data_IF_926415371833
#
_entry.id   IF_926415371833
#
_cell.length_a   1.000
_cell.length_b   1.000
_cell.length_c   1.000
_cell.angle_alpha   90.00
_cell.angle_beta   90.00
_cell.angle_gamma   90.00
#
_symmetry.space_group_name_H-M   'P 1'
#
loop_
_entity.id
_entity.type
_entity.pdbx_description
1 polymer ?
#
# COMPACT_ATOMS: atom_id res chain seq x y z
N UNK A 1 2.52 33.15 15.46
CA UNK A 1 2.08 31.66 16.66
C UNK A 1 1.73 30.79 14.56
N UNK A 2 2.16 29.59 15.27
CA UNK A 2 2.02 28.32 14.12
C UNK A 2 0.69 28.06 14.09
N UNK A 3 0.25 28.09 12.71
CA UNK A 3 -0.96 28.12 12.25
C UNK A 3 -1.95 26.82 12.44
N UNK A 4 -0.78 25.72 12.21
CA UNK A 4 -1.30 24.30 12.51
C UNK A 4 -1.39 23.90 14.25
N UNK A 5 -0.36 24.26 14.95
CA UNK A 5 -0.33 24.61 16.69
C UNK A 5 -1.37 23.79 17.22
N UNK A 6 -2.87 24.32 16.75
CA UNK A 6 -3.95 23.55 17.51
C UNK A 6 -4.69 22.64 16.90
N UNK A 7 -4.78 22.19 15.87
CA UNK A 7 -4.55 21.01 15.04
C UNK A 7 -3.61 19.67 15.71
N UNK A 8 -2.38 20.21 15.69
CA UNK A 8 -1.46 19.41 15.84
C UNK A 8 -1.63 18.71 17.63
N UNK A 9 -1.73 19.86 18.17
CA UNK A 9 -2.18 19.66 19.85
C UNK A 9 -3.16 18.22 19.57
N UNK A 10 -4.07 18.54 19.04
CA UNK A 10 -5.09 17.46 18.91
C UNK A 10 -4.65 16.15 18.22
N UNK A 11 -3.87 16.24 17.56
CA UNK A 11 -3.34 14.73 16.91
C UNK A 11 -2.36 14.41 17.98
N UNK A 12 -1.51 14.93 18.55
CA UNK A 12 -1.02 14.63 19.51
C UNK A 12 -1.46 14.09 20.53
N UNK A 13 -1.78 14.26 20.76
CA UNK A 13 -3.61 13.93 22.14
C UNK A 13 -3.78 12.71 21.58
N UNK A 14 -4.62 12.53 20.30
CA UNK A 14 -5.36 11.32 19.92
C UNK A 14 -4.29 10.51 19.52
N UNK A 15 -3.38 10.30 18.88
CA UNK A 15 -2.07 9.61 18.04
C UNK A 15 -1.16 9.01 19.28
N UNK A 16 -0.35 9.80 19.53
CA UNK A 16 1.08 9.89 20.62
C UNK A 16 0.35 9.37 21.63
N UNK A 17 1.16 7.78 21.95
CA UNK A 17 0.70 7.06 22.88
C UNK A 17 1.19 7.41 24.53
N UNK A 18 0.47 7.65 25.31
CA UNK A 18 1.03 8.23 26.66
C UNK A 18 2.29 7.54 27.38
N UNK A 19 2.91 8.08 28.43
CA UNK A 19 3.73 7.20 29.32
C UNK A 19 3.19 5.75 29.71
N UNK A 20 1.77 5.86 30.17
CA UNK A 20 1.22 4.54 30.82
C UNK A 20 1.40 3.25 29.70
N UNK A 21 1.07 4.26 28.51
CA UNK A 21 0.58 2.72 27.31
C UNK A 21 2.22 2.67 26.79
N UNK A 22 3.06 3.50 26.91
CA UNK A 22 4.56 3.13 26.32
C UNK A 22 5.25 2.06 27.41
N UNK A 23 4.68 2.08 29.05
CA UNK A 23 5.70 1.31 30.03
C UNK A 23 4.43 0.07 29.66
N UNK A 24 3.20 -0.17 29.54
CA UNK A 24 2.64 -1.08 29.42
C UNK A 24 2.89 -2.45 28.46
N UNK A 25 2.99 -1.27 26.93
CA UNK A 25 4.17 -1.85 25.54
C UNK A 25 5.44 -2.46 26.08
N UNK A 26 6.47 -1.62 26.92
CA UNK A 26 7.63 -1.95 27.16
C UNK A 26 7.45 -3.33 28.01
N UNK A 27 7.09 -3.42 28.92
CA UNK A 27 6.80 -4.35 30.00
C UNK A 27 6.45 -6.14 28.83
N UNK A 28 5.03 -6.12 27.72
CA UNK A 28 5.18 -7.15 27.15
C UNK A 28 6.16 -7.30 26.25
N UNK A 29 6.70 -6.31 25.52
CA UNK A 29 8.01 -6.59 24.90
C UNK A 29 9.28 -7.41 25.54
N UNK A 30 9.57 -6.63 26.88
CA UNK A 30 10.75 -7.63 27.50
C UNK A 30 10.33 -9.19 27.82
N UNK A 31 9.12 -8.98 28.53
CA UNK A 31 8.24 -10.50 28.58
C UNK A 31 8.84 -11.42 27.23
N UNK A 32 8.26 -10.78 26.28
CA UNK A 32 8.63 -11.49 24.67
C UNK A 32 9.68 -11.65 24.50
N UNK A 33 10.88 -11.04 24.29
CA UNK A 33 12.30 -10.79 24.60
C UNK A 33 13.02 -12.00 25.12
N UNK A 34 12.42 -12.10 26.66
CA UNK A 34 13.00 -13.02 27.73
C UNK A 34 12.58 -14.55 27.49
N UNK A 35 11.21 -14.55 27.04
CA UNK A 35 11.04 -16.21 26.56
C UNK A 35 12.02 -16.19 25.08
N UNK A 36 12.23 -15.59 24.18
CA UNK A 36 12.91 -15.93 23.03
C UNK A 36 14.41 -16.35 23.48
N UNK A 37 14.94 -15.48 24.51
CA UNK A 37 16.15 -15.82 24.45
C UNK A 37 16.45 -17.07 25.73
N UNK A 38 15.24 -17.39 26.32
CA UNK A 38 15.46 -18.50 27.31
C UNK A 38 15.56 -19.58 26.51
N UNK A 39 14.48 -19.78 25.37
CA UNK A 39 13.97 -20.76 24.47
C UNK A 39 14.94 -21.07 23.76
N UNK A 40 15.95 -20.20 22.70
CA UNK A 40 17.14 -20.19 22.47
C UNK A 40 18.33 -20.68 23.50
N UNK A 41 18.74 -20.37 24.83
CA UNK A 41 19.35 -20.40 25.25
C UNK A 41 19.03 -22.41 25.43
N UNK A 42 18.16 -23.08 25.72
CA UNK A 42 17.52 -23.84 26.21
C UNK A 42 17.83 -24.95 24.62
N UNK A 43 18.04 -24.55 23.21
CA UNK A 43 17.77 -25.18 22.27
C UNK A 43 18.89 -25.35 21.78
N UNK A 44 20.45 -24.92 22.43
CA UNK A 44 21.60 -24.24 22.05
C UNK A 44 21.72 -24.00 20.48
N UNK A 45 20.44 -22.92 20.10
CA UNK A 45 20.27 -21.81 18.97
C UNK A 45 21.14 -20.22 19.04
N UNK A 46 22.30 -20.30 18.64
CA UNK A 46 23.16 -18.98 18.38
C UNK A 46 22.70 -18.41 17.58
N UNK A 47 21.64 -17.14 18.55
CA UNK A 47 20.56 -16.39 17.80
C UNK A 47 20.72 -14.91 18.48
N UNK A 48 20.37 -13.74 18.13
CA UNK A 48 21.10 -12.72 18.73
C UNK A 48 19.39 -11.81 18.53
N UNK A 49 18.70 -11.30 19.68
CA UNK A 49 17.20 -10.44 18.76
C UNK A 49 17.35 -9.41 19.44
N UNK A 50 16.73 -8.65 18.51
CA UNK A 50 16.63 -7.10 18.85
C UNK A 50 15.54 -6.32 18.64
N UNK A 51 15.01 -5.27 19.11
CA UNK A 51 13.86 -4.97 18.49
C UNK A 51 13.58 -4.20 17.40
N UNK A 52 12.60 -3.85 16.50
CA UNK A 52 12.69 -3.46 15.61
C UNK A 52 11.44 -2.69 15.42
N UNK A 53 10.83 -2.28 13.92
CA UNK A 53 9.73 -1.27 13.22
C UNK A 53 9.27 -0.05 13.96
N UNK A 54 8.84 0.03 14.10
CA UNK A 54 8.23 1.10 14.96
C UNK A 54 8.15 1.49 16.36
N UNK A 55 8.15 0.75 16.66
CA UNK A 55 8.77 0.00 18.50
C UNK A 55 9.80 0.29 18.75
N UNK A 56 10.91 -0.23 18.28
CA UNK A 56 12.27 0.15 18.69
C UNK A 56 12.58 1.18 18.15
N UNK A 57 11.69 2.02 17.44
CA UNK A 57 12.46 3.57 17.13
C UNK A 57 11.08 4.65 18.09
N UNK A 58 10.34 4.01 18.72
CA UNK A 58 9.59 5.13 19.50
C UNK A 58 8.00 6.05 18.51
N UNK A 59 8.08 5.28 17.36
CA UNK A 59 7.17 6.05 16.07
C UNK A 59 5.79 5.02 16.02
N UNK A 60 5.48 4.60 16.92
CA UNK A 60 4.19 3.83 16.51
C UNK A 60 3.05 4.70 17.10
N UNK A 61 1.62 4.84 16.43
CA UNK A 61 0.42 4.99 16.76
C UNK A 61 -0.24 4.23 17.72
N UNK A 62 -0.68 5.43 18.94
CA UNK A 62 -1.26 5.00 19.88
C UNK A 62 -2.51 3.96 19.11
N UNK A 63 -2.73 2.68 20.01
CA UNK A 63 -3.57 2.00 19.34
C UNK A 63 -3.52 0.93 18.04
N UNK A 64 -2.36 1.02 17.83
CA UNK A 64 -1.57 0.43 16.56
C UNK A 64 -0.11 -0.27 16.65
N UNK A 65 -0.24 -0.37 17.80
CA UNK A 65 1.10 -1.16 17.90
C UNK A 65 1.33 -2.51 18.21
N UNK A 66 2.30 -2.74 17.10
CA UNK A 66 2.63 -4.21 16.61
C UNK A 66 4.65 -4.24 17.29
N UNK A 67 5.21 -5.35 17.85
CA UNK A 67 6.09 -5.34 17.89
C UNK A 67 7.15 -6.16 17.30
N UNK A 68 7.80 -5.53 16.18
CA UNK A 68 9.09 -6.34 15.20
C UNK A 68 9.56 -6.72 15.83
N UNK A 69 10.39 -7.96 16.07
CA UNK A 69 11.98 -8.61 16.41
C UNK A 69 12.53 -8.70 15.49
N UNK A 70 13.84 -8.77 15.28
CA UNK A 70 14.83 -9.12 14.69
C UNK A 70 15.27 -10.22 15.29
N UNK A 71 15.22 -11.88 14.70
CA UNK A 71 16.05 -13.09 15.26
C UNK A 71 17.57 -12.38 13.98
N UNK A 72 18.59 -12.29 14.53
CA UNK A 72 19.54 -11.91 13.95
C UNK A 72 20.62 -13.35 13.72
N UNK A 73 20.92 -14.28 12.30
CA UNK A 73 21.48 -15.36 12.69
C UNK A 73 22.59 -15.40 11.61
N UNK A 74 23.86 -16.34 11.79
CA UNK A 74 24.99 -15.53 11.09
C UNK A 74 25.08 -17.09 9.99
N UNK A 75 23.91 -17.52 9.55
CA UNK A 75 23.57 -18.23 8.22
C UNK A 75 22.44 -18.50 7.59
N UNK A 76 21.67 -18.75 6.57
CA UNK A 76 20.36 -18.96 6.07
C UNK A 76 19.71 -20.32 6.71
N UNK A 77 21.11 -21.30 6.73
CA UNK A 77 20.16 -22.27 7.59
C UNK A 77 19.99 -22.54 8.93
N UNK A 78 20.84 -21.57 9.95
CA UNK A 78 20.22 -21.72 10.88
C UNK A 78 19.14 -21.17 11.12
N UNK A 79 18.26 -19.87 10.08
CA UNK A 79 17.32 -19.26 9.99
C UNK A 79 16.06 -20.25 10.50
N UNK A 80 16.00 -21.23 10.09
CA UNK A 80 14.85 -22.40 9.84
C UNK A 80 14.72 -22.92 11.68
N UNK A 81 15.69 -22.29 12.35
CA UNK A 81 15.52 -23.00 14.08
C UNK A 81 14.71 -22.16 14.51
N UNK A 82 14.49 -20.65 13.70
CA UNK A 82 13.60 -20.07 14.64
C UNK A 82 11.64 -20.53 14.62
N UNK A 83 11.38 -21.52 13.78
CA UNK A 83 10.27 -22.55 14.54
C UNK A 83 10.27 -22.60 16.00
N UNK A 84 11.03 -23.97 16.20
CA UNK A 84 11.61 -23.81 17.45
C UNK A 84 12.00 -22.67 18.53
N UNK A 85 11.74 -21.76 18.39
CA UNK A 85 12.36 -20.41 19.57
C UNK A 85 11.04 -19.19 19.65
N UNK A 86 9.68 -19.56 18.72
CA UNK A 86 8.68 -18.64 18.52
C UNK A 86 7.65 -19.63 19.58
N UNK A 87 6.91 -18.63 20.41
CA UNK A 87 5.54 -19.50 20.75
C UNK A 87 5.03 -20.33 19.64
N UNK A 88 4.39 -21.61 20.24
CA UNK A 88 3.78 -22.33 19.32
C UNK A 88 2.40 -21.99 18.49
N UNK A 89 1.44 -21.10 18.98
CA UNK A 89 0.52 -20.42 18.51
C UNK A 89 0.74 -19.22 17.24
N UNK A 90 2.40 -19.24 17.20
CA UNK A 90 2.53 -18.01 16.19
C UNK A 90 2.41 -19.01 14.82
N UNK A 91 2.06 -18.13 14.01
CA UNK A 91 1.67 -18.41 12.47
C UNK A 91 2.81 -18.32 11.61
N UNK A 92 3.08 -18.89 10.94
CA UNK A 92 4.16 -18.99 9.73
C UNK A 92 3.58 -18.21 8.76
N UNK A 93 4.60 -16.85 8.14
CA UNK A 93 3.82 -15.89 7.17
C UNK A 93 4.75 -15.71 6.16
N UNK A 94 4.90 -15.53 5.33
CA UNK A 94 5.44 -15.61 3.76
C UNK A 94 5.28 -13.84 3.50
N UNK A 95 6.74 -13.19 3.41
CA UNK A 95 7.19 -11.78 2.63
C UNK A 95 7.84 -11.82 1.36
N UNK A 96 9.34 -11.62 2.16
CA UNK A 96 10.05 -11.42 1.16
C UNK A 96 10.75 -12.57 1.89
N UNK A 97 10.74 -12.97 3.33
CA UNK A 97 11.16 -14.22 3.68
C UNK A 97 10.28 -14.60 5.02
N UNK A 98 10.12 -15.88 5.16
CA UNK A 98 9.54 -16.36 6.26
C UNK A 98 9.89 -15.76 7.54
N UNK A 99 8.85 -15.46 7.87
CA UNK A 99 8.81 -14.81 9.38
C UNK A 99 7.18 -15.43 10.47
N UNK A 100 7.25 -15.11 11.62
CA UNK A 100 6.68 -15.77 12.20
C UNK A 100 5.79 -14.26 13.21
N UNK A 101 4.56 -14.43 13.05
CA UNK A 101 3.78 -13.81 13.94
C UNK A 101 2.49 -14.40 14.77
N UNK A 102 2.25 -13.52 15.72
CA UNK A 102 1.17 -13.84 16.78
C UNK A 102 0.80 -12.88 17.99
N UNK A 103 -0.18 -13.19 18.93
CA UNK A 103 -0.09 -12.59 19.65
C UNK A 103 -0.45 -12.68 20.93
N UNK A 104 0.74 -11.71 21.60
CA UNK A 104 1.40 -12.40 23.22
C UNK A 104 0.45 -11.14 23.94
N UNK A 105 0.32 -11.74 25.11
CA UNK A 105 -0.71 -10.56 25.80
C UNK A 105 -1.51 -9.83 24.85
N UNK A 106 -1.80 -10.07 24.58
CA UNK A 106 -3.15 -9.28 23.57
C UNK A 106 -2.16 -8.32 22.53
N UNK A 107 -1.14 -8.25 22.60
CA UNK A 107 -0.30 -7.57 21.64
C UNK A 107 0.14 -8.48 20.31
N UNK A 108 0.31 -7.54 19.53
CA UNK A 108 1.00 -8.60 18.12
C UNK A 108 2.37 -8.43 18.00
N UNK A 109 2.71 -9.31 17.57
CA UNK A 109 4.39 -9.40 18.14
C UNK A 109 4.43 -10.51 16.22
N UNK A 110 5.77 -9.51 15.88
CA UNK A 110 6.41 -10.24 14.34
C UNK A 110 7.65 -10.51 15.12
N UNK A 111 8.12 -11.96 14.33
CA UNK A 111 9.88 -12.35 14.65
C UNK A 111 10.20 -12.90 13.35
N UNK A 112 11.09 -11.84 13.13
CA UNK A 112 11.72 -11.61 11.42
C UNK A 112 12.91 -12.23 11.73
N UNK A 113 13.72 -13.38 11.19
CA UNK A 113 14.64 -13.77 10.71
C UNK A 113 15.92 -12.91 10.06
N UNK A 114 16.80 -12.43 10.34
CA UNK A 114 17.21 -10.94 9.26
C UNK A 114 18.68 -12.08 9.41
N UNK A 115 19.68 -12.02 8.30
CA UNK A 115 21.25 -12.15 8.31
C UNK A 115 22.30 -10.98 9.28
N UNK A 116 23.28 -11.56 9.77
CA UNK A 116 24.08 -10.91 10.22
C UNK A 116 24.91 -10.19 8.87
N UNK A 117 25.53 -9.71 8.25
CA UNK A 117 26.63 -8.92 7.74
C UNK A 117 27.24 -7.80 8.28
N UNK A 118 28.62 -7.39 7.59
CA UNK A 118 29.77 -7.05 8.07
C UNK A 118 29.95 -6.01 7.01
N UNK A 119 29.79 -5.94 5.53
CA UNK A 119 29.80 -5.31 4.71
C UNK A 119 27.89 -4.96 4.38
N UNK A 120 27.71 -4.03 3.93
CA UNK A 120 25.99 -3.25 3.75
C UNK A 120 26.38 -3.28 2.12
N UNK A 121 27.23 -3.60 1.23
CA UNK A 121 27.21 -4.48 -0.30
C UNK A 121 26.80 -5.51 -0.34
N UNK A 122 27.43 -6.87 0.80
CA UNK A 122 26.96 -7.76 0.77
C UNK A 122 25.36 -8.14 1.17
N UNK A 123 25.13 -7.10 1.22
CA UNK A 123 23.21 -7.36 1.84
C UNK A 123 22.54 -8.04 0.59
N UNK A 124 22.03 -9.12 0.40
CA UNK A 124 21.06 -9.17 -0.29
C UNK A 124 19.63 -8.64 -0.65
N UNK A 125 19.12 -9.00 0.86
CA UNK A 125 17.94 -8.28 1.16
C UNK A 125 17.51 -7.75 2.29
N UNK A 126 16.97 -6.74 1.89
CA UNK A 126 16.77 -5.06 2.42
C UNK A 126 16.39 -5.57 3.66
N UNK A 127 15.40 -6.53 4.08
CA UNK A 127 14.88 -6.60 5.42
C UNK A 127 15.67 -6.83 6.81
N UNK A 128 17.48 -7.08 5.74
CA UNK A 128 19.00 -7.42 6.73
C UNK A 128 19.00 -6.17 7.47
N UNK A 129 18.83 -4.96 6.29
CA UNK A 129 19.23 -3.58 6.91
C UNK A 129 18.34 -3.06 8.00
N UNK A 130 17.15 -3.77 8.34
CA UNK A 130 16.13 -3.26 9.07
C UNK A 130 16.96 -2.73 10.57
N UNK A 131 17.59 -3.49 10.75
CA UNK A 131 18.19 -3.20 12.27
C UNK A 131 19.05 -1.90 12.12
N UNK A 132 19.29 -1.27 11.08
CA UNK A 132 20.66 -0.37 11.11
C UNK A 132 19.48 0.78 11.11
N UNK A 133 18.40 0.41 10.18
CA UNK A 133 17.20 1.82 10.59
C UNK A 133 16.69 2.11 11.57
N UNK A 134 16.71 1.53 12.54
CA UNK A 134 16.22 1.39 13.71
C UNK A 134 17.53 2.28 14.96
N UNK A 135 18.71 1.78 14.74
CA UNK A 135 19.91 2.73 15.17
C UNK A 135 20.06 3.73 14.43
N UNK A 136 19.79 3.77 13.54
CA UNK A 136 19.99 5.24 12.56
C UNK A 136 18.96 6.52 13.08
N UNK A 137 17.88 6.10 13.20
CA UNK A 137 16.50 6.85 13.70
C UNK A 137 16.30 7.31 14.86
N UNK A 138 17.05 6.70 15.99
CA UNK A 138 17.12 6.70 17.17
C UNK A 138 18.72 7.51 17.42
N UNK A 139 19.57 7.72 16.74
CA UNK A 139 20.25 8.57 16.68
C UNK A 139 20.11 10.25 16.68
N UNK A 140 18.91 10.39 15.39
CA UNK A 140 18.57 11.55 15.17
C UNK A 140 17.05 12.52 15.70
N UNK A 141 16.01 11.25 15.98
CA UNK A 141 14.87 11.69 16.71
C UNK A 141 15.20 11.96 18.12
N UNK A 142 14.98 13.12 18.22
CA UNK A 142 14.33 13.30 19.64
C UNK A 142 12.79 13.60 19.90
N UNK A 143 13.04 13.27 20.87
CA UNK A 143 11.16 12.84 21.19
C UNK A 143 10.10 13.62 20.82
N UNK A 144 10.31 14.99 20.33
CA UNK A 144 9.22 15.76 19.72
C UNK A 144 8.98 15.75 18.19
N UNK A 145 10.38 15.39 17.20
CA UNK A 145 10.51 14.72 16.17
C UNK A 145 9.80 13.60 16.27
N UNK A 146 9.72 12.43 17.02
CA UNK A 146 8.63 11.25 16.80
C UNK A 146 7.06 11.65 17.46
N UNK A 147 7.31 12.85 17.86
CA UNK A 147 5.41 12.88 17.83
C UNK A 147 4.82 13.03 16.23
N UNK A 148 5.51 14.05 15.67
CA UNK A 148 5.48 14.79 14.45
C UNK A 148 5.60 13.79 13.21
N UNK A 149 6.38 12.59 13.86
CA UNK A 149 6.65 11.38 12.72
C UNK A 149 5.23 10.69 12.53
N UNK A 150 4.56 10.54 13.90
CA UNK A 150 3.72 9.54 14.39
C UNK A 150 2.21 10.09 13.93
N UNK A 151 2.22 11.41 14.30
CA UNK A 151 1.27 12.45 13.29
C UNK A 151 1.00 12.16 11.68
N UNK A 152 2.47 12.61 11.27
CA UNK A 152 2.32 12.28 9.38
C UNK A 152 2.31 11.04 9.08
N UNK A 153 2.35 10.12 10.03
CA UNK A 153 1.69 8.60 9.62
C UNK A 153 0.54 8.70 9.78
N UNK A 154 -0.12 8.93 10.45
CA UNK A 154 -1.97 9.26 10.95
C UNK A 154 -1.95 10.00 9.74
N UNK A 155 -1.79 10.93 9.27
CA UNK A 155 -1.94 11.87 8.38
C UNK A 155 -1.78 11.02 6.91
N UNK A 156 -0.77 10.38 6.63
CA UNK A 156 -0.89 9.53 5.20
C UNK A 156 -1.92 8.40 5.72
N UNK A 157 -1.74 7.54 6.70
CA UNK A 157 -3.15 7.01 6.68
C UNK A 157 -4.74 7.00 6.52
N UNK A 158 -5.08 8.12 7.00
CA UNK A 158 -6.43 9.07 6.83
C UNK A 158 -6.64 9.81 5.21
N UNK A 159 -5.43 9.37 4.61
CA UNK A 159 -5.18 10.40 3.52
C UNK A 159 -4.94 8.97 1.41
N UNK A 160 -5.01 8.09 2.37
CA UNK A 160 -4.49 6.85 1.64
C UNK A 160 -3.07 6.80 0.96
N UNK A 161 -2.13 7.38 1.46
CA UNK A 161 -1.05 7.49 0.86
C UNK A 161 -0.07 6.50 1.80
N UNK A 162 -0.49 5.46 2.89
CA UNK A 162 0.44 5.07 3.64
C UNK A 162 0.43 3.69 3.61
N UNK A 163 1.61 3.27 3.75
CA UNK A 163 2.16 1.23 2.78
C UNK A 163 3.08 0.97 2.01
N UNK A 164 3.92 0.70 1.92
CA UNK A 164 4.67 0.31 1.33
C UNK A 164 5.13 -1.07 0.43
N UNK A 165 3.70 -1.38 0.69
CA UNK A 165 3.45 -3.00 -0.14
C UNK A 165 3.21 -2.69 -1.42
N UNK A 166 3.21 -3.53 -2.23
CA UNK A 166 3.08 -3.95 -3.24
C UNK A 166 1.59 -3.52 -4.34
N UNK A 167 0.38 -3.72 -3.31
CA UNK A 167 -0.88 -3.09 -3.35
C UNK A 167 -1.21 -1.87 -3.08
N UNK A 168 -0.18 -1.03 -1.94
CA UNK A 168 -0.29 0.15 -1.43
C UNK A 168 0.00 1.33 -2.06
N UNK A 169 1.24 1.17 -2.66
CA UNK A 169 2.54 2.20 -3.64
C UNK A 169 2.52 3.61 -3.04
N UNK A 170 2.60 3.11 -1.50
CA UNK A 170 2.49 4.01 -0.49
C UNK A 170 3.48 4.77 0.41
N UNK A 171 3.87 5.17 1.27
CA UNK A 171 4.93 6.01 1.79
C UNK A 171 4.95 4.92 2.85
N UNK A 172 6.17 3.95 3.17
CA UNK A 172 6.57 3.35 4.66
C UNK A 172 6.81 4.25 5.22
N UNK A 173 6.78 3.23 6.81
CA UNK A 173 7.21 4.31 8.29
C UNK A 173 8.34 5.04 8.29
N UNK A 174 9.68 4.54 7.46
CA UNK A 174 10.80 4.44 7.60
C UNK A 174 11.47 6.05 6.48
N UNK A 175 10.59 5.75 5.77
CA UNK A 175 10.84 6.97 4.54
C UNK A 175 9.83 8.45 5.37
N UNK A 176 9.18 7.90 5.76
CA UNK A 176 8.03 8.84 6.62
C UNK A 176 9.42 9.55 7.80
N UNK A 177 9.25 8.50 8.77
CA UNK A 177 10.61 9.14 9.54
C UNK A 177 11.94 9.53 8.98
N UNK A 178 12.53 9.43 8.08
CA UNK A 178 13.63 10.34 7.55
C UNK A 178 12.81 11.83 6.77
N UNK A 179 12.01 11.34 6.65
CA UNK A 179 11.43 13.38 5.80
C UNK A 179 11.34 14.15 7.00
N UNK A 180 10.99 13.35 8.39
CA UNK A 180 10.56 14.28 9.52
C UNK A 180 11.96 14.99 10.06
N UNK A 181 13.40 13.75 9.62
CA UNK A 181 14.77 14.30 9.99
C UNK A 181 15.15 15.00 8.51
N UNK A 182 14.92 15.15 7.52
CA UNK A 182 15.07 15.85 6.28
C UNK A 182 14.68 17.09 6.32
N UNK A 183 12.93 17.59 6.70
CA UNK A 183 12.73 18.71 6.85
C UNK A 183 12.41 19.04 8.26
N UNK A 184 13.13 18.67 9.46
CA UNK A 184 13.12 18.68 10.90
C UNK A 184 11.74 19.28 11.52
N UNK A 185 10.99 19.06 10.78
CA UNK A 185 9.38 18.80 11.80
C UNK A 185 8.27 18.80 10.30
N UNK A 186 7.21 18.51 10.71
CA UNK A 186 6.13 18.12 10.05
C UNK A 186 5.51 19.68 9.75
N UNK A 187 5.77 20.65 10.21
CA UNK A 187 5.15 21.93 9.90
C UNK A 187 6.51 22.27 8.70
N UNK A 188 7.73 22.19 8.62
CA UNK A 188 8.18 22.06 7.95
C UNK A 188 8.07 22.25 6.69
N UNK A 189 8.19 20.08 6.62
CA UNK A 189 7.54 19.55 5.58
C UNK A 189 6.39 20.28 4.54
N UNK A 190 4.86 20.33 5.46
CA UNK A 190 3.91 21.13 5.17
C UNK A 190 4.44 22.21 4.35
N UNK A 191 5.01 22.96 4.73
CA UNK A 191 5.89 24.27 4.10
C UNK A 191 6.51 24.25 2.35
N UNK A 192 7.32 23.19 2.60
CA UNK A 192 8.26 22.49 1.83
C UNK A 192 7.28 22.41 0.56
N UNK A 193 6.17 21.50 1.06
CA UNK A 193 5.89 20.28 -0.37
C UNK A 193 4.90 21.72 -1.06
N UNK A 194 4.66 23.15 -0.76
CA UNK A 194 4.57 23.85 -2.02
C UNK A 194 5.36 24.25 -3.15
N UNK A 195 6.62 23.84 -2.91
CA UNK A 195 7.56 23.98 -3.92
C UNK A 195 7.75 23.08 -4.47
N UNK A 196 6.99 21.56 -4.22
CA UNK A 196 7.68 20.35 -4.56
C UNK A 196 7.11 20.36 -6.51
N UNK A 197 7.88 19.80 -7.30
CA UNK A 197 7.72 19.55 -9.05
C UNK A 197 8.12 18.35 -9.16
N UNK A 198 7.50 17.31 -9.95
CA UNK A 198 7.85 16.10 -10.01
C UNK A 198 9.26 15.85 -11.21
N UNK A 199 9.80 15.24 -10.94
CA UNK A 199 10.21 14.16 -9.85
C UNK A 199 10.40 14.90 -8.52
N UNK A 200 9.88 14.52 -7.72
CA UNK A 200 10.71 15.39 -6.50
C UNK A 200 12.01 14.64 -5.74
N UNK A 201 12.95 15.67 -5.56
CA UNK A 201 14.26 15.04 -5.05
C UNK A 201 14.26 15.27 -3.52
N UNK A 202 14.49 14.92 -2.81
CA UNK A 202 14.96 14.69 -1.02
C UNK A 202 16.66 14.86 -0.99
N UNK A 203 16.94 15.61 -0.23
CA UNK A 203 18.11 15.27 -0.02
C UNK A 203 19.10 15.32 -1.51
N UNK A 204 20.71 14.59 -0.88
CA UNK A 204 21.63 14.52 -2.20
C UNK A 204 21.99 13.14 -2.68
N UNK A 205 21.28 13.15 -4.01
CA UNK A 205 21.64 11.32 -4.32
C UNK A 205 22.74 11.68 -5.83
N UNK A 206 23.38 10.60 -6.02
CA UNK A 206 24.47 10.53 -7.06
C UNK A 206 23.71 9.83 -8.41
N UNK A 207 22.51 9.33 -7.91
CA UNK A 207 21.95 7.75 -8.44
C UNK A 207 20.46 8.48 -9.11
N UNK A 208 20.35 8.43 -10.24
CA UNK A 208 19.05 8.57 -10.73
C UNK A 208 17.85 7.42 -11.07
N UNK A 209 17.00 7.45 -10.40
CA UNK A 209 16.20 6.73 -10.45
C UNK A 209 14.60 6.74 -11.68
N UNK A 210 14.23 5.91 -12.29
CA UNK A 210 12.71 6.13 -13.03
C UNK A 210 11.61 5.88 -11.61
N UNK A 211 11.08 7.19 -10.68
CA UNK A 211 10.42 7.55 -9.55
C UNK A 211 9.66 8.91 -9.42
N UNK A 212 8.94 8.74 -9.45
CA UNK A 212 7.90 9.90 -8.91
C UNK A 212 8.71 10.85 -8.37
N UNK A 213 9.01 10.28 -7.17
CA UNK A 213 10.27 10.47 -5.73
C UNK A 213 11.05 9.77 -5.70
N UNK A 214 12.54 10.67 -5.56
CA UNK A 214 13.61 10.00 -4.96
C UNK A 214 13.64 10.94 -3.48
N UNK A 215 14.43 9.76 -2.29
CA UNK A 215 14.55 9.90 -1.05
C UNK A 215 15.74 8.69 -0.84
N UNK A 216 16.65 8.88 -1.23
CA UNK A 216 17.77 8.34 -0.88
C UNK A 216 18.35 7.62 0.71
N UNK A 217 18.32 6.38 0.79
CA UNK A 217 18.33 5.59 2.19
C UNK A 217 19.89 5.91 3.06
N UNK A 218 19.91 6.82 4.07
CA UNK A 218 20.38 7.21 4.87
C UNK A 218 21.78 6.13 5.20
N UNK A 219 21.22 5.10 5.37
CA UNK A 219 21.92 3.64 5.56
C UNK A 219 22.14 2.92 4.46
N UNK A 220 22.00 2.72 3.54
CA UNK A 220 22.35 2.50 2.39
C UNK A 220 22.16 3.92 0.86
N UNK A 221 23.00 4.99 0.67
CA UNK A 221 22.80 5.68 0.01
C UNK A 221 22.36 5.41 -1.82
N UNK A 222 22.57 4.35 -2.16
CA UNK A 222 22.42 3.24 -3.45
C UNK A 222 20.56 2.86 -3.57
N UNK A 223 19.80 3.24 -2.48
CA UNK A 223 18.30 2.89 -2.67
C UNK A 223 18.08 4.20 -2.32
N UNK A 224 16.67 4.12 -2.93
CA UNK A 224 15.59 4.71 -3.06
C UNK A 224 14.48 4.45 -1.78
N UNK A 225 14.34 4.66 -0.59
CA UNK A 225 13.14 4.25 0.38
C UNK A 225 11.78 5.00 0.17
N UNK A 226 11.92 5.81 -1.17
CA UNK A 226 10.31 5.74 -1.43
C UNK A 226 9.93 4.92 -3.04
N UNK A 227 10.82 4.13 -3.43
CA UNK A 227 10.65 3.50 -4.43
C UNK A 227 9.38 2.85 -4.90
N UNK A 228 8.56 2.16 -3.61
CA UNK A 228 7.06 1.90 -3.79
C UNK A 228 6.43 2.97 -4.54
N UNK A 229 6.48 4.06 -4.23
CA UNK A 229 5.15 5.10 -4.02
C UNK A 229 5.14 5.61 -5.65
N UNK A 230 3.81 5.23 -6.03
CA UNK A 230 3.48 5.67 -7.40
C UNK A 230 3.39 6.90 -7.49
N UNK A 231 3.25 7.61 -9.29
CA UNK A 231 2.84 8.93 -8.96
C UNK A 231 1.62 9.58 -8.06
N UNK A 232 0.18 8.33 -8.18
CA UNK A 232 -0.97 8.55 -7.69
C UNK A 232 -0.89 9.10 -6.45
N UNK A 233 0.13 7.84 -5.36
CA UNK A 233 0.04 8.41 -4.12
C UNK A 233 0.63 9.11 -3.52
N UNK A 234 2.01 9.60 -4.48
CA UNK A 234 2.34 10.85 -4.35
C UNK A 234 1.64 12.15 -4.50
N UNK A 235 0.71 12.31 -5.76
CA UNK A 235 -0.17 13.39 -6.10
C UNK A 235 -1.16 13.74 -4.85
N UNK A 236 -1.82 12.50 -4.05
CA UNK A 236 -2.55 12.42 -2.86
C UNK A 236 -1.41 12.64 -1.51
N UNK A 237 -0.97 12.27 -1.56
CA UNK A 237 -0.10 13.25 -0.71
C UNK A 237 0.16 14.90 -0.54
N UNK A 238 0.90 15.26 -1.86
CA UNK A 238 1.44 16.48 -2.09
C UNK A 238 -0.27 17.59 -1.84
N UNK A 239 -1.21 16.88 -2.62
CA UNK A 239 -2.70 17.62 -2.46
C UNK A 239 -3.01 17.68 -1.05
N UNK A 240 -3.36 16.30 -0.67
CA UNK A 240 -3.60 16.68 1.17
C UNK A 240 -2.78 17.68 2.00
N UNK A 241 -1.13 17.45 2.30
CA UNK A 241 -0.40 18.44 2.66
C UNK A 241 -1.11 19.96 1.83
N UNK A 242 -1.01 20.47 1.05
CA UNK A 242 -1.50 21.74 0.07
C UNK A 242 -2.57 21.93 0.42
N UNK A 243 -4.21 21.03 0.63
CA UNK A 243 -5.34 21.36 1.24
C UNK A 243 -4.75 21.90 2.45
N UNK A 244 -4.35 20.31 3.62
CA UNK A 244 -3.88 21.52 5.04
C UNK A 244 -2.93 22.41 5.22
N UNK A 245 -2.42 22.90 4.54
CA UNK A 245 -1.62 23.84 4.53
C UNK A 245 -2.76 25.16 4.29
N UNK A 246 -3.94 24.97 3.13
CA UNK A 246 -4.55 26.43 3.33
C UNK A 246 -5.80 26.48 4.52
N UNK A 247 -6.05 24.96 4.27
CA UNK A 247 -7.50 25.05 5.14
C UNK A 247 -7.19 23.88 6.55
N UNK A 248 -6.42 24.25 7.77
CA UNK A 248 -6.00 22.97 8.78
C UNK A 248 -7.53 22.43 9.39
N UNK A 249 -7.50 21.63 9.39
CA UNK A 249 -8.44 20.92 10.31
C UNK A 249 -7.99 19.84 10.64
N UNK A 250 -8.51 18.89 11.85
CA UNK A 250 -8.31 17.79 12.33
C UNK A 250 -9.35 16.35 11.68
N UNK A 251 -9.81 16.91 9.87
CA UNK A 251 -9.96 16.08 9.47
C UNK A 251 -9.74 15.38 8.84
N UNK A 252 -8.11 15.82 8.12
CA UNK A 252 -6.88 14.98 7.37
C UNK A 252 -6.32 13.85 8.27
N UNK A 253 -6.29 13.71 9.56
CA UNK A 253 -6.11 12.83 10.34
C UNK A 253 -7.55 11.62 11.05
N UNK A 254 -8.31 11.62 10.16
CA UNK A 254 -9.22 11.01 10.64
C UNK A 254 -9.88 10.29 9.40
N UNK A 255 -10.00 8.64 9.47
CA UNK A 255 -10.43 8.04 8.65
C UNK A 255 -11.71 7.96 7.83
N UNK A 256 -11.96 8.74 6.94
CA UNK A 256 -13.73 8.98 6.51
C UNK A 256 -13.79 7.89 6.23
N UNK A 257 -15.21 7.28 6.45
CA UNK A 257 -16.02 5.63 6.23
C UNK A 257 -15.70 6.21 4.49
N UNK A 258 -14.84 5.30 3.94
CA UNK A 258 -14.57 5.00 2.57
C UNK A 258 -15.90 4.93 1.69
N UNK A 259 -16.67 4.28 2.25
CA UNK A 259 -18.61 4.20 1.30
C UNK A 259 -19.36 5.52 1.59
N UNK A 260 -18.85 5.92 2.83
CA UNK A 260 -19.72 7.51 2.56
C UNK A 260 -19.10 8.45 1.91
N UNK A 261 -17.75 8.53 1.76
CA UNK A 261 -17.08 9.56 0.77
C UNK A 261 -17.80 8.95 -0.39
N UNK A 262 -17.74 7.65 -1.00
CA UNK A 262 -17.64 7.38 -2.40
C UNK A 262 -18.97 7.66 -3.00
N UNK A 263 -20.14 7.52 -1.42
CA UNK A 263 -21.54 7.54 -1.93
C UNK A 263 -22.22 9.14 -2.22
N UNK A 264 -21.20 10.10 -1.53
CA UNK A 264 -21.24 11.33 -1.47
C UNK A 264 -20.86 12.02 -2.72
N UNK A 265 -19.35 11.32 -3.24
CA UNK A 265 -19.12 11.48 -4.93
C UNK A 265 -19.59 11.47 -6.22
N UNK A 266 -20.41 9.68 -6.14
CA UNK A 266 -21.70 9.64 -6.80
C UNK A 266 -22.91 10.33 -6.46
N UNK A 267 -23.56 10.80 -5.72
CA UNK A 267 -24.30 11.65 -5.85
C UNK A 267 -23.90 12.82 -6.55
N UNK A 268 -22.85 13.51 -6.09
CA UNK A 268 -22.61 14.99 -7.05
C UNK A 268 -22.08 14.85 -8.28
N UNK A 269 -21.98 13.95 -8.31
CA UNK A 269 -21.47 13.53 -10.28
C UNK A 269 -22.40 12.76 -10.58
N UNK A 270 -23.17 12.30 -10.34
CA UNK A 270 -24.51 11.70 -11.11
C UNK A 270 -24.21 10.67 -11.89
N UNK A 271 -22.59 10.02 -11.34
CA UNK A 271 -22.44 8.58 -11.93
C UNK A 271 -22.70 7.31 -11.04
N UNK A 272 -22.85 6.18 -11.67
CA UNK A 272 -22.95 4.96 -10.58
C UNK A 272 -22.27 4.13 -10.39
N UNK A 273 -22.29 3.68 -8.90
CA UNK A 273 -21.12 2.99 -8.42
C UNK A 273 -21.85 1.67 -8.61
N UNK A 274 -20.78 0.50 -8.48
CA UNK A 274 -20.99 -0.86 -8.67
C UNK A 274 -19.74 -1.37 -7.53
N UNK A 275 -19.73 -2.03 -6.42
CA UNK A 275 -19.32 -2.40 -5.15
C UNK A 275 -19.31 -4.52 -5.73
N UNK A 276 -18.02 -4.59 -5.37
CA UNK A 276 -18.08 -6.18 -5.52
C UNK A 276 -16.84 -6.70 -4.19
N UNK A 277 -17.14 -7.73 -3.51
CA UNK A 277 -16.82 -8.07 -2.51
C UNK A 277 -15.83 -9.22 -2.52
N UNK A 278 -14.75 -9.50 -2.30
CA UNK A 278 -14.20 -10.56 -2.36
C UNK A 278 -13.03 -10.94 -1.10
N UNK A 279 -13.97 -12.55 -1.03
CA UNK A 279 -13.12 -13.29 0.06
C UNK A 279 -11.16 -13.57 0.31
N UNK A 280 -11.08 -13.08 1.15
CA UNK A 280 -9.12 -13.29 1.57
C UNK A 280 -8.88 -14.90 1.81
N UNK A 281 -8.42 -15.51 0.54
CA UNK A 281 -8.21 -16.88 0.76
C UNK A 281 -6.40 -17.21 0.52
N UNK A 282 -5.84 -16.66 0.39
CA UNK A 282 -4.70 -16.72 0.27
C UNK A 282 -3.83 -15.66 1.62
N UNK A 283 -3.22 -15.78 1.87
CA UNK A 283 -1.95 -14.95 2.71
C UNK A 283 -2.45 -13.50 2.26
N UNK A 284 -2.85 -12.64 3.37
CA UNK A 284 -3.44 -11.40 2.49
C UNK A 284 -2.75 -10.50 1.34
N UNK A 285 -1.60 -10.29 1.39
CA UNK A 285 -0.18 -9.56 0.71
C UNK A 285 0.07 -10.28 -0.24
N UNK A 286 0.31 -11.66 -0.70
CA UNK A 286 -0.55 -12.12 -1.84
C UNK A 286 -1.28 -12.17 -2.63
N UNK A 287 -2.59 -12.36 -2.29
CA UNK A 287 -3.90 -11.94 -2.34
C UNK A 287 -3.98 -10.34 -2.90
N UNK A 288 -3.94 -9.90 -1.87
CA UNK A 288 -4.05 -8.55 -2.45
C UNK A 288 -3.05 -8.18 -3.59
N UNK A 289 -1.76 -7.94 -3.61
CA UNK A 289 -1.10 -7.79 -5.10
C UNK A 289 -1.81 -8.04 -6.17
N UNK A 290 -1.80 -9.45 -5.71
CA UNK A 290 -2.49 -10.67 -7.28
C UNK A 290 -4.26 -9.27 -7.23
N UNK A 291 -4.85 -9.35 -6.18
CA UNK A 291 -6.10 -8.49 -7.12
C UNK A 291 -5.50 -7.10 -7.11
N UNK A 292 -4.97 -5.82 -6.86
CA UNK A 292 -4.83 -4.91 -7.43
C UNK A 292 -3.80 -4.92 -9.19
N UNK A 293 -2.85 -6.23 -9.12
CA UNK A 293 -2.80 -6.43 -10.38
C UNK A 293 -3.70 -7.01 -11.59
N UNK A 294 -4.77 -7.88 -11.00
CA UNK A 294 -6.20 -7.96 -11.73
C UNK A 294 -7.02 -7.05 -11.98
N UNK A 295 -7.47 -6.12 -11.16
CA UNK A 295 -8.24 -4.62 -11.21
C UNK A 295 -7.58 -3.82 -12.29
N UNK A 296 -6.32 -3.72 -12.47
CA UNK A 296 -5.64 -2.80 -13.71
C UNK A 296 -5.87 -3.82 -15.01
N UNK A 297 -6.04 -4.93 -15.09
CA UNK A 297 -6.45 -5.34 -16.38
C UNK A 297 -7.73 -5.43 -16.34
N UNK A 298 -8.71 -5.23 -15.64
CA UNK A 298 -10.36 -5.01 -15.77
C UNK A 298 -10.32 -3.76 -16.06
N UNK A 299 -9.97 -2.67 -15.35
CA UNK A 299 -9.94 -1.51 -15.77
C UNK A 299 -9.72 -1.08 -17.07
N UNK A 300 -8.27 -2.29 -17.97
CA UNK A 300 -8.06 -1.76 -18.49
C UNK A 300 -9.17 -2.56 -19.54
N UNK A 301 -9.65 -3.52 -19.67
CA UNK A 301 -10.71 -4.31 -20.52
C UNK A 301 -11.52 -3.34 -20.47
N UNK A 302 -12.52 -2.67 -19.77
CA UNK A 302 -13.28 -1.89 -19.10
C UNK A 302 -13.43 -0.62 -20.56
N UNK A 303 -12.52 -0.09 -20.05
CA UNK A 303 -11.92 1.06 -20.96
C UNK A 303 -11.49 1.06 -22.04
N UNK A 304 -10.98 -0.35 -22.73
CA UNK A 304 -11.12 -0.64 -24.19
C UNK A 304 -12.34 -1.40 -25.00
N UNK A 305 -13.54 -1.09 -23.54
CA UNK A 305 -14.96 -1.73 -24.49
C UNK A 305 -15.96 -0.26 -24.57
N UNK A 306 -15.42 1.34 -23.88
CA UNK A 306 -15.74 2.35 -24.33
C UNK A 306 -16.27 2.83 -22.95
N UNK A 307 -16.16 2.17 -21.90
CA UNK A 307 -17.06 1.81 -20.36
C UNK A 307 -15.81 2.92 -19.95
N UNK A 308 -16.61 4.55 -19.85
CA UNK A 308 -16.20 5.30 -18.71
C UNK A 308 -15.82 5.54 -17.59
N UNK A 309 -14.28 4.64 -16.58
CA UNK A 309 -14.41 4.66 -15.13
C UNK A 309 -14.10 6.00 -14.88
N UNK A 310 -14.63 6.50 -13.61
CA UNK A 310 -14.71 7.62 -13.42
C UNK A 310 -13.20 7.43 -11.96
N UNK A 311 -13.68 6.54 -11.07
CA UNK A 311 -12.71 5.89 -10.13
C UNK A 311 -12.71 4.89 -9.76
N UNK A 312 -11.82 3.78 -9.10
CA UNK A 312 -11.68 3.16 -8.05
C UNK A 312 -11.53 3.20 -6.89
N UNK A 313 -11.93 2.08 -5.90
CA UNK A 313 -11.15 2.45 -4.16
C UNK A 313 -11.52 0.97 -3.90
N UNK A 314 -10.88 0.49 -3.21
CA UNK A 314 -10.19 -0.48 -2.42
C UNK A 314 -10.66 -0.69 -0.99
N UNK A 315 -11.46 -1.29 -0.57
CA UNK A 315 -11.36 -0.98 1.06
C UNK A 315 -10.53 -2.77 1.15
N UNK A 316 -9.80 -2.80 2.29
CA UNK A 316 -8.80 -3.81 2.79
C UNK A 316 -9.17 -4.40 4.02
N UNK A 317 -10.47 -5.16 4.20
CA UNK A 317 -10.61 -6.01 5.47
C UNK A 317 -9.63 -6.79 5.60
N UNK A 318 -10.15 -7.37 6.89
CA UNK A 318 -9.13 -8.45 7.49
C UNK A 318 -9.46 -9.79 6.84
N UNK A 319 -10.76 -10.44 6.20
CA UNK A 319 -11.02 -11.46 5.31
C UNK A 319 -11.79 -11.32 4.24
N UNK A 320 -12.20 -9.77 3.80
CA UNK A 320 -12.50 -9.28 2.19
C UNK A 320 -12.20 -8.43 2.33
N UNK A 321 -11.90 -8.25 0.97
CA UNK A 321 -11.47 -7.03 -0.31
C UNK A 321 -12.93 -6.49 -0.71
N UNK A 322 -13.17 -5.06 -0.89
CA UNK A 322 -14.24 -4.84 -1.24
C UNK A 322 -13.87 -3.79 -2.32
N UNK A 323 -14.30 -3.82 -3.36
CA UNK A 323 -13.42 -2.94 -4.66
C UNK A 323 -14.82 -1.91 -4.78
N UNK A 324 -14.70 -0.85 -4.61
CA UNK A 324 -15.62 0.34 -5.35
C UNK A 324 -15.41 0.99 -6.75
N UNK A 325 -16.23 0.91 -7.84
CA UNK A 325 -15.81 1.32 -8.98
C UNK A 325 -17.06 2.15 -9.75
N UNK A 326 -16.68 3.05 -9.71
CA UNK A 326 -17.65 4.66 -9.98
C UNK A 326 -17.49 4.65 -11.66
N UNK A 327 -18.65 4.76 -12.38
CA UNK A 327 -18.73 4.35 -13.56
C UNK A 327 -19.55 5.41 -14.28
N UNK A 328 -19.07 6.30 -14.55
CA UNK A 328 -20.04 7.91 -15.47
C UNK A 328 -21.26 7.72 -16.25
N UNK A 329 -20.97 6.84 -17.25
CA UNK A 329 -22.05 6.49 -18.24
C UNK A 329 -22.08 4.58 -18.45
N UNK A 330 -23.44 4.71 -17.96
CA UNK A 330 -23.89 3.15 -18.68
C UNK A 330 -24.42 3.44 -19.75
N UNK A 331 -23.96 3.38 -21.14
CA UNK A 331 -24.74 3.55 -21.95
C UNK A 331 -26.33 2.63 -22.25
N UNK A 332 -27.59 3.17 -22.24
CA UNK A 332 -29.08 2.86 -22.42
C UNK A 332 -28.57 1.44 -23.42
N UNK A 333 -27.82 2.06 -24.93
CA UNK A 333 -27.20 0.98 -26.03
C UNK A 333 -26.36 1.66 -26.53
N UNK A 334 -25.54 0.89 -27.07
CA UNK A 334 -24.02 1.38 -27.81
C UNK A 334 -23.53 0.80 -28.44
N UNK A 335 -23.32 1.28 -30.34
CA UNK A 335 -22.41 0.81 -31.03
C UNK A 335 -20.92 1.15 -30.99
N UNK A 336 -20.38 -0.19 -30.82
CA UNK A 336 -18.99 -0.12 -31.13
C UNK A 336 -18.32 -0.30 -32.43
N UNK A 337 -17.83 0.65 -32.82
CA UNK A 337 -16.89 0.13 -34.49
C UNK A 337 -16.22 -1.28 -34.14
N UNK A 338 -16.35 -2.47 -34.80
CA UNK A 338 -15.31 -3.42 -34.60
C UNK A 338 -14.51 -3.43 -35.95
N UNK A 339 -12.62 -3.31 -36.06
CA UNK A 339 -12.38 -3.80 -36.42
C UNK A 339 -12.12 -5.38 -36.85
N UNK A 340 -12.82 -5.21 -38.61
CA UNK A 340 -12.20 -6.73 -38.91
C UNK A 340 -11.42 -6.86 -39.64
N UNK A 341 -11.07 -7.69 -41.16
CA UNK A 341 -9.67 -8.36 -42.04
C UNK A 341 -9.77 -6.49 -42.75
N UNK A 342 -8.55 -6.27 -43.52
CA UNK A 342 -7.90 -5.89 -43.97
C UNK A 342 -8.83 -5.80 -45.37
N UNK A 343 -8.70 -4.60 -45.98
CA UNK A 343 -10.11 -4.93 -47.13
C UNK A 343 -9.43 -5.17 -48.81
N UNK A 344 -7.91 -5.31 -48.54
CA UNK A 344 -6.68 -5.83 -49.00
C UNK A 344 -6.45 -7.49 -48.70
N UNK A 345 -7.22 -8.30 -47.72
CA UNK A 345 -7.24 -9.46 -47.65
C UNK A 345 -7.15 -10.03 -48.71
N UNK A 346 -7.31 -11.57 -48.32
CA UNK A 346 -7.70 -12.99 -49.48
C UNK A 346 -9.47 -13.01 -49.68
N UNK A 347 -9.73 -13.09 -50.40
CA UNK A 347 -11.21 -12.86 -50.50
C UNK A 347 -12.34 -14.03 -50.01
N UNK A 348 -11.35 -15.01 -49.53
CA UNK A 348 -12.27 -15.96 -48.56
C UNK A 348 -12.59 -15.45 -46.93
N UNK A 349 -11.09 -14.97 -46.36
CA UNK A 349 -11.06 -14.34 -45.30
C UNK A 349 -12.24 -13.28 -45.26
N UNK A 350 -12.52 -12.12 -46.57
CA UNK A 350 -13.64 -11.08 -46.67
C UNK A 350 -14.79 -11.77 -46.55
N UNK A 351 -14.91 -13.26 -47.39
CA UNK A 351 -16.51 -13.80 -47.46
C UNK A 351 -17.02 -14.31 -46.35
N UNK A 352 -15.90 -14.77 -45.03
CA UNK A 352 -16.62 -15.36 -44.12
C UNK A 352 -16.74 -14.35 -43.27
N UNK A 353 -15.89 -12.69 -43.21
CA UNK A 353 -16.17 -11.94 -42.32
C UNK A 353 -18.12 -11.10 -42.75
N UNK A 354 -17.96 -11.15 -43.95
CA UNK A 354 -19.01 -10.51 -44.32
C UNK A 354 -20.61 -11.81 -44.43
N UNK A 355 -20.32 -12.99 -44.26
CA UNK A 355 -21.32 -14.27 -44.06
C UNK A 355 -21.77 -13.70 -42.20
N UNK A 356 -20.93 -12.98 -41.98
CA UNK A 356 -21.17 -13.08 -40.27
C UNK A 356 -21.52 -11.98 -39.69
N UNK A 357 -21.49 -10.88 -40.70
CA UNK A 357 -21.98 -9.19 -40.58
C UNK A 357 -22.68 -8.64 -41.55
N UNK A 358 -23.76 -8.11 -41.39
CA UNK A 358 -24.64 -8.03 -42.17
C UNK A 358 -24.33 -6.32 -43.12
N UNK A 359 -24.23 -5.60 -42.13
CA UNK A 359 -23.90 -4.07 -42.00
C UNK A 359 -22.02 -4.03 -42.24
N UNK A 360 -21.75 -3.62 -42.95
CA UNK A 360 -19.83 -3.55 -42.91
C UNK A 360 -19.42 -2.17 -43.39
N UNK A 361 -18.84 -1.19 -43.07
CA UNK A 361 -18.31 -0.45 -42.95
C UNK A 361 -16.73 -0.32 -43.60
N UNK A 362 -16.87 0.85 -44.24
CA UNK A 362 -14.55 0.78 -44.09
C UNK A 362 -14.13 2.10 -43.42
N UNK A 363 -13.27 1.19 -42.51
CA UNK A 363 -12.41 1.99 -41.91
C UNK A 363 -11.04 2.36 -41.97
N UNK A 364 -10.41 3.71 -42.62
CA UNK A 364 -9.22 2.96 -43.22
C UNK A 364 -9.01 2.04 -44.04
N UNK A 365 -8.23 1.39 -43.59
CA UNK A 365 -8.25 -0.01 -44.68
C UNK A 365 -8.91 -1.38 -44.52
N UNK A 366 -9.61 -1.22 -43.01
CA UNK A 366 -10.27 -2.32 -42.57
C UNK A 366 -11.81 -2.15 -42.51
N UNK A 367 -12.06 -3.51 -43.05
CA UNK A 367 -14.02 -3.53 -43.37
C UNK A 367 -14.06 -4.08 -41.63
N UNK A 368 -15.12 -2.78 -41.27
CA UNK A 368 -15.77 -2.69 -39.61
C UNK A 368 -17.26 -3.25 -40.02
N UNK A 369 -17.70 -3.09 -38.51
CA UNK A 369 -18.83 -3.51 -38.41
C UNK A 369 -19.23 -2.66 -36.74
N UNK A 370 -20.64 -2.73 -36.71
CA UNK A 370 -21.12 -1.77 -35.39
C UNK A 370 -21.81 -2.95 -34.43
N UNK A 371 -20.85 -3.47 -33.07
CA UNK A 371 -21.35 -4.11 -32.40
C UNK A 371 -22.58 -3.30 -31.51
N UNK A 372 -23.69 -4.04 -31.19
CA UNK A 372 -24.71 -3.09 -30.32
C UNK A 372 -24.35 -3.60 -28.77
N UNK A 373 -24.39 -3.23 -27.89
CA UNK A 373 -24.25 -3.45 -26.16
C UNK A 373 -25.45 -2.85 -25.71
N UNK A 374 -26.16 -3.71 -25.22
CA UNK A 374 -27.49 -3.25 -24.28
C UNK A 374 -26.95 -3.08 -22.92
N UNK A 375 -27.58 -2.26 -22.17
CA UNK A 375 -27.91 -2.67 -20.47
C UNK A 375 -27.89 -3.54 -19.70
N UNK A 376 -29.20 -4.38 -20.11
CA UNK A 376 -28.96 -5.77 -19.47
C UNK A 376 -27.81 -6.59 -19.24
N UNK A 377 -26.69 -6.34 -20.59
CA UNK A 377 -25.86 -7.04 -20.89
C UNK A 377 -24.79 -6.68 -20.09
N UNK A 378 -24.65 -5.17 -19.95
CA UNK A 378 -23.84 -4.23 -19.08
C UNK A 378 -23.35 -5.14 -17.52
N UNK A 379 -24.54 -5.29 -16.75
CA UNK A 379 -23.93 -5.88 -15.34
C UNK A 379 -23.54 -7.60 -15.83
N UNK A 380 -23.76 -8.13 -16.53
CA UNK A 380 -23.46 -9.26 -16.82
C UNK A 380 -22.32 -9.65 -18.10
N UNK A 381 -21.86 -8.44 -18.49
CA UNK A 381 -20.82 -8.13 -18.73
C UNK A 381 -19.67 -7.61 -17.71
N UNK A 382 -19.55 -6.76 -16.85
CA UNK A 382 -18.76 -6.67 -15.56
C UNK A 382 -18.67 -8.05 -14.90
N UNK A 383 -19.90 -8.44 -14.57
CA UNK A 383 -19.83 -9.72 -13.93
C UNK A 383 -18.96 -10.82 -14.78
N UNK A 384 -18.99 -10.88 -15.68
CA UNK A 384 -18.13 -11.64 -16.64
C UNK A 384 -16.60 -11.16 -16.34
N UNK A 385 -16.40 -10.42 -16.52
CA UNK A 385 -15.15 -9.46 -16.79
C UNK A 385 -14.33 -9.77 -15.17
N UNK A 386 -15.62 -9.13 -14.22
CA UNK A 386 -14.71 -9.61 -12.96
C UNK A 386 -14.74 -10.97 -12.60
N UNK A 387 -15.35 -12.19 -13.15
CA UNK A 387 -15.00 -13.78 -12.51
C UNK A 387 -13.71 -13.83 -13.36
N UNK A 388 -13.57 -13.29 -14.81
CA UNK A 388 -12.36 -13.96 -15.50
C UNK A 388 -11.54 -13.27 -15.02
N UNK A 389 -11.08 -12.26 -14.57
CA UNK A 389 -10.02 -11.64 -14.01
C UNK A 389 -9.57 -11.34 -12.65
N UNK A 390 -10.36 -11.87 -11.83
CA UNK A 390 -10.60 -11.59 -10.26
C UNK A 390 -10.62 -13.22 -9.97
N UNK A 391 -10.63 -14.12 -10.76
CA UNK A 391 -10.57 -15.43 -10.49
C UNK A 391 -11.09 -15.93 -9.23
N UNK A 392 -12.06 -15.71 -8.31
CA UNK A 392 -13.22 -15.64 -7.24
C UNK A 392 -14.10 -16.61 -7.18
N UNK A 393 -14.52 -17.68 -6.52
CA UNK A 393 -15.32 -18.87 -6.66
C UNK A 393 -16.58 -17.57 -5.62
N UNK A 394 -16.38 -16.71 -5.25
CA UNK A 394 -16.85 -15.84 -4.64
C UNK A 394 -17.36 -14.02 -4.37
N UNK A 395 -18.17 -13.76 -5.77
CA UNK A 395 -18.40 -12.69 -5.80
C UNK A 395 -19.53 -12.08 -5.56
N UNK A 396 -19.97 -11.50 -4.24
CA UNK A 396 -21.18 -11.19 -4.27
C UNK A 396 -21.75 -9.42 -4.73
N UNK A 397 -22.40 -9.41 -5.27
CA UNK A 397 -23.02 -7.74 -6.20
C UNK A 397 -24.04 -7.53 -5.27
N UNK A 398 -23.69 -6.16 -4.77
CA UNK A 398 -24.80 -5.57 -3.76
C UNK A 398 -25.40 -4.42 -4.82
#
# INVERSE_FOLDING_TARGET
MDKFKKVFEKAYSKFVPSLKERKALDNTANDIMDLLNKNAKTSGVNVEFKFGGSYAKGTWIKDESDIDIFAIFNSEKEMKSLSFLVPKDFITTFGTREYFKGRFKGVKIEVVPVLRFSDINSVKNSIDLSVLHANYINSFLSDDKKKDVIILKAFCKANSCYGSETYMHGFSGYSLEVMIKEFGSFSSLINEVNSWKIPVTIGKSAIKYDSPILLPDPTNPKRNICASVNEENLSKFVLSLKRFYLYPSFDFFTNKNLKEKIRKEVSLRGTRLFTFSTKIIEPRDVFLSKYVKNLDKLVRGLKANDIEIYSYDIEYGEKNATLFLQIKNVPKSKTKLVYGPEVFSDIEILKNFFKSHKQVFITGKYASYDKSYGIKDFNKFILLKLKEYMSSKSIFVN
#
